data_IF_750856365981
#
_entry.id   IF_750856365981
#
_cell.length_a   1.000
_cell.length_b   1.000
_cell.length_c   1.000
_cell.angle_alpha   90.00
_cell.angle_beta   90.00
_cell.angle_gamma   90.00
#
_symmetry.space_group_name_H-M   'P 1'
#
loop_
_entity.id
_entity.type
_entity.pdbx_description
1 polymer ?
#
# COMPACT_ATOMS: atom_id res chain seq x y z
N UNK A 1 -33.01 46.40 23.28
CA UNK A 1 -33.52 45.05 22.76
C UNK A 1 -32.15 44.82 21.38
N UNK A 2 -31.72 43.69 21.86
CA UNK A 2 -30.41 42.98 21.11
C UNK A 2 -31.10 41.48 20.75
N UNK A 3 -31.41 41.32 19.50
CA UNK A 3 -31.29 39.87 18.50
C UNK A 3 -30.11 39.31 18.32
N UNK A 4 -30.29 38.19 19.00
CA UNK A 4 -28.92 37.35 18.63
C UNK A 4 -29.43 36.51 17.63
N UNK A 5 -29.07 36.78 16.14
CA UNK A 5 -29.08 36.29 15.18
C UNK A 5 -28.02 34.76 15.21
N UNK A 6 -28.66 33.27 15.83
CA UNK A 6 -27.83 32.16 15.63
C UNK A 6 -28.04 32.06 14.01
N UNK A 7 -26.76 31.55 13.21
CA UNK A 7 -26.55 30.73 12.07
C UNK A 7 -26.17 29.83 12.46
N UNK A 8 -27.33 28.68 12.18
CA UNK A 8 -27.29 27.32 12.44
C UNK A 8 -26.26 27.08 11.34
N UNK A 9 -25.26 27.13 11.17
CA UNK A 9 -24.16 26.13 10.17
C UNK A 9 -24.67 24.92 10.24
N UNK A 10 -25.27 24.50 8.67
CA UNK A 10 -25.43 23.11 8.60
C UNK A 10 -24.52 22.28 8.76
N UNK A 11 -25.37 21.24 9.17
CA UNK A 11 -24.49 20.57 9.14
C UNK A 11 -24.75 19.20 7.92
N UNK A 12 -23.61 18.62 7.19
CA UNK A 12 -23.73 18.35 6.24
C UNK A 12 -24.22 16.44 6.77
N UNK A 13 -25.63 16.44 6.37
CA UNK A 13 -26.02 14.89 7.22
C UNK A 13 -25.56 14.13 6.10
N UNK A 14 -24.60 13.59 5.79
CA UNK A 14 -24.56 12.13 5.07
C UNK A 14 -25.91 11.28 5.16
N UNK A 15 -26.17 11.26 4.19
CA UNK A 15 -27.17 10.13 3.99
C UNK A 15 -26.71 8.63 3.88
N UNK A 16 -27.71 7.62 4.93
CA UNK A 16 -27.31 6.64 5.06
C UNK A 16 -27.25 5.36 3.58
N UNK A 17 -26.32 5.17 3.51
CA UNK A 17 -25.78 4.29 2.09
C UNK A 17 -26.81 3.25 2.46
N UNK A 18 -27.82 3.31 1.81
CA UNK A 18 -29.11 2.15 2.04
C UNK A 18 -28.34 0.41 2.20
N UNK A 19 -28.61 0.08 3.47
CA UNK A 19 -28.31 -1.54 3.89
C UNK A 19 -28.48 -2.12 2.58
N UNK A 20 -27.88 -3.31 1.86
CA UNK A 20 -27.85 -3.59 0.80
C UNK A 20 -28.89 -4.70 1.33
N UNK A 21 -29.92 -5.88 0.82
CA UNK A 21 -30.68 -6.31 1.45
C UNK A 21 -29.75 -8.04 0.57
N UNK A 22 -29.35 -8.14 -0.18
CA UNK A 22 -27.94 -9.19 -0.51
C UNK A 22 -26.95 -9.20 -0.04
N UNK A 23 -26.35 -8.80 0.81
CA UNK A 23 -25.20 -9.37 1.52
C UNK A 23 -24.72 -8.09 2.38
N UNK A 24 -22.88 -7.90 2.91
CA UNK A 24 -22.40 -6.86 2.91
C UNK A 24 -20.98 -7.01 1.81
N UNK A 25 -20.12 -5.80 2.18
CA UNK A 25 -19.18 -5.09 1.38
C UNK A 25 -18.17 -4.46 2.33
N UNK A 26 -17.36 -4.65 2.20
CA UNK A 26 -16.12 -4.08 3.18
C UNK A 26 -14.66 -3.57 2.57
N UNK A 27 -14.09 -2.87 3.08
CA UNK A 27 -12.41 -3.08 2.63
C UNK A 27 -11.71 -2.86 3.71
N UNK A 28 -10.57 -3.86 3.90
CA UNK A 28 -9.40 -4.16 5.45
C UNK A 28 -9.13 -2.52 5.43
N UNK A 29 -9.39 -1.63 4.43
CA UNK A 29 -8.31 -0.84 4.57
C UNK A 29 -8.56 0.69 3.52
N UNK A 30 -8.99 1.91 4.04
CA UNK A 30 -9.42 2.92 3.59
C UNK A 30 -8.68 3.54 2.27
N UNK A 31 -7.13 3.19 2.61
CA UNK A 31 -5.73 3.90 1.88
C UNK A 31 -5.12 2.95 1.76
N UNK A 32 -4.27 2.84 0.70
CA UNK A 32 -2.93 2.20 0.45
C UNK A 32 -2.04 3.13 -0.31
N UNK A 33 -0.72 2.34 0.20
CA UNK A 33 0.34 3.24 -0.81
C UNK A 33 0.99 1.93 -1.68
N UNK A 34 1.25 2.28 -2.82
CA UNK A 34 2.05 1.53 -3.60
C UNK A 34 3.45 1.47 -3.11
N UNK A 35 4.10 0.73 -2.98
CA UNK A 35 5.48 0.16 -2.43
C UNK A 35 6.22 -0.67 -3.30
N UNK A 36 5.94 -1.39 -3.92
CA UNK A 36 6.98 -2.24 -4.69
C UNK A 36 6.18 -2.68 -5.84
N UNK A 37 6.36 -3.89 -6.18
CA UNK A 37 6.17 -4.73 -7.35
C UNK A 37 4.57 -4.74 -7.55
N UNK A 38 3.59 -5.09 -6.59
CA UNK A 38 2.20 -5.13 -6.22
C UNK A 38 2.20 -4.88 -4.87
N UNK A 39 0.55 -3.99 -4.91
CA UNK A 39 -0.17 -3.80 -3.86
C UNK A 39 -1.37 -4.63 -3.70
N UNK A 40 -1.39 -5.24 -2.72
CA UNK A 40 -2.76 -6.06 -2.43
C UNK A 40 -4.05 -5.62 -1.76
N UNK A 41 -5.40 -5.33 -2.30
CA UNK A 41 -6.21 -4.46 -1.58
C UNK A 41 -7.65 -5.64 -1.20
N UNK A 42 -7.65 -6.21 0.08
CA UNK A 42 -8.53 -7.26 0.51
C UNK A 42 -9.85 -6.91 0.72
N UNK A 43 -11.01 -7.25 -0.11
CA UNK A 43 -12.26 -7.12 0.07
C UNK A 43 -13.00 -8.07 0.31
N UNK A 44 -13.72 -7.69 1.91
CA UNK A 44 -14.85 -8.71 2.18
C UNK A 44 -16.10 -8.86 2.72
N UNK A 45 -16.88 -9.66 3.03
CA UNK A 45 -18.48 -9.65 3.06
C UNK A 45 -19.48 -10.86 3.41
N UNK A 46 -20.32 -10.71 4.02
CA UNK A 46 -21.36 -12.19 3.36
C UNK A 46 -22.21 -11.89 2.34
N UNK A 47 -23.05 -12.71 1.92
CA UNK A 47 -23.97 -13.05 0.91
C UNK A 47 -25.12 -13.65 1.45
N UNK A 48 -26.37 -12.84 1.81
CA UNK A 48 -27.44 -12.85 2.47
C UNK A 48 -28.66 -14.10 1.71
N UNK A 49 -28.97 -15.26 1.52
CA UNK A 49 -29.86 -16.07 1.09
C UNK A 49 -28.87 -16.88 -0.12
N UNK A 50 -27.37 -17.30 0.57
CA UNK A 50 -26.38 -18.20 -0.17
C UNK A 50 -27.29 -18.63 -1.35
N UNK A 51 -26.78 -19.09 -2.66
CA UNK A 51 -27.16 -19.84 -3.71
C UNK A 51 -26.29 -20.28 -4.38
N UNK A 52 -25.98 -22.12 -4.28
CA UNK A 52 -24.99 -22.75 -4.88
C UNK A 52 -24.89 -22.59 -6.33
N UNK A 53 -23.53 -22.35 -6.85
CA UNK A 53 -23.02 -21.87 -7.91
C UNK A 53 -23.38 -20.36 -8.50
N UNK A 54 -23.74 -19.47 -7.61
CA UNK A 54 -23.96 -18.24 -8.10
C UNK A 54 -22.83 -17.12 -7.57
N UNK A 55 -21.79 -16.61 -8.51
CA UNK A 55 -21.01 -15.55 -8.11
C UNK A 55 -21.40 -14.06 -7.56
N UNK A 56 -21.32 -13.67 -6.84
CA UNK A 56 -20.67 -12.24 -6.54
C UNK A 56 -19.73 -11.67 -7.93
N UNK A 57 -20.34 -10.77 -8.77
CA UNK A 57 -19.78 -10.42 -9.80
C UNK A 57 -19.44 -8.64 -9.17
N UNK A 58 -18.02 -8.41 -9.18
CA UNK A 58 -17.19 -7.27 -8.76
C UNK A 58 -17.38 -6.19 -10.13
N UNK A 59 -17.08 -4.89 -9.94
CA UNK A 59 -16.91 -3.61 -10.63
C UNK A 59 -15.66 -3.00 -10.15
N UNK A 60 -14.68 -2.94 -11.00
CA UNK A 60 -13.74 -1.96 -10.30
C UNK A 60 -13.94 -0.85 -11.30
N UNK A 61 -13.76 0.21 -11.03
CA UNK A 61 -13.46 1.58 -11.48
C UNK A 61 -12.18 2.19 -10.89
N UNK A 62 -10.96 2.64 -11.79
CA UNK A 62 -9.58 3.27 -11.34
C UNK A 62 -9.85 4.86 -11.65
N UNK A 63 -9.08 5.66 -10.82
CA UNK A 63 -9.19 7.12 -10.84
C UNK A 63 -9.25 7.88 -12.34
N UNK A 64 -8.59 7.22 -13.37
CA UNK A 64 -8.60 7.35 -14.93
C UNK A 64 -9.72 7.06 -15.50
N UNK A 65 -11.01 6.65 -14.94
CA UNK A 65 -12.12 6.20 -15.27
C UNK A 65 -12.00 4.83 -16.08
N UNK A 66 -10.55 4.13 -16.18
CA UNK A 66 -10.67 2.24 -16.74
C UNK A 66 -11.54 1.66 -15.59
N UNK A 67 -12.53 0.90 -16.61
CA UNK A 67 -13.32 -0.18 -15.43
C UNK A 67 -12.65 -1.86 -15.74
N UNK A 68 -12.59 -2.22 -14.86
CA UNK A 68 -12.89 -3.53 -15.02
C UNK A 68 -13.89 -4.75 -13.96
N UNK A 69 -14.17 -5.66 -14.83
CA UNK A 69 -15.00 -6.44 -13.84
C UNK A 69 -14.40 -7.85 -13.27
N UNK A 70 -14.82 -8.28 -12.14
CA UNK A 70 -14.43 -9.85 -11.64
C UNK A 70 -15.42 -10.35 -11.20
N UNK A 71 -15.26 -11.65 -10.75
CA UNK A 71 -15.94 -12.79 -10.23
C UNK A 71 -15.54 -13.54 -9.06
N UNK A 72 -16.48 -13.58 -7.82
CA UNK A 72 -15.69 -14.41 -6.90
C UNK A 72 -17.07 -15.16 -6.14
N UNK A 73 -16.80 -16.60 -6.09
CA UNK A 73 -17.73 -17.90 -5.66
C UNK A 73 -17.75 -17.57 -4.34
N UNK A 74 -18.89 -17.10 -3.38
CA UNK A 74 -18.86 -17.31 -1.70
C UNK A 74 -18.70 -18.30 -1.37
N UNK A 75 -18.05 -18.38 0.03
CA UNK A 75 -17.97 -19.84 0.69
C UNK A 75 -19.74 -20.47 0.51
N UNK A 76 -19.45 -21.63 1.50
CA UNK A 76 -20.73 -22.61 1.88
C UNK A 76 -21.12 -21.70 3.03
N UNK A 77 -20.23 -21.04 4.12
CA UNK A 77 -20.55 -20.33 5.16
C UNK A 77 -21.22 -18.78 4.27
N UNK A 78 -21.40 -18.52 3.29
CA UNK A 78 -21.87 -17.45 2.87
C UNK A 78 -20.78 -15.82 3.16
N UNK A 79 -19.51 -16.56 3.19
CA UNK A 79 -18.61 -15.47 3.55
C UNK A 79 -17.94 -15.53 1.77
N UNK A 80 -17.31 -14.50 2.08
CA UNK A 80 -16.28 -14.08 0.79
C UNK A 80 -14.81 -13.56 0.92
N UNK A 81 -14.34 -13.52 -0.17
CA UNK A 81 -12.68 -12.39 0.09
C UNK A 81 -12.20 -12.86 -1.36
N UNK A 82 -12.64 -10.73 -1.48
CA UNK A 82 -12.17 -10.54 -3.15
C UNK A 82 -10.48 -10.10 -3.08
N UNK A 83 -9.81 -10.19 -3.81
CA UNK A 83 -8.28 -10.02 -3.82
C UNK A 83 -8.05 -8.52 -4.83
N UNK A 84 -7.73 -7.25 -5.37
CA UNK A 84 -7.35 -6.61 -5.89
C UNK A 84 -6.12 -6.53 -6.20
N UNK A 85 -5.55 -6.30 -7.15
CA UNK A 85 -3.57 -6.54 -7.06
C UNK A 85 -3.50 -5.48 -8.07
N UNK A 86 -2.96 -3.84 -7.22
CA UNK A 86 -2.71 -2.93 -7.57
C UNK A 86 -1.20 -2.85 -7.85
N UNK A 87 -1.19 -2.66 -9.40
CA UNK A 87 0.47 -3.24 -9.86
C UNK A 87 0.47 -1.43 -9.77
N UNK A 88 2.38 -0.87 -10.27
CA UNK A 88 3.02 0.10 -9.93
C UNK A 88 2.83 1.36 -10.70
N UNK A 89 2.15 0.78 -12.55
CA UNK A 89 1.96 1.49 -12.87
C UNK A 89 0.71 1.86 -13.09
N UNK A 90 -0.57 1.55 -11.95
CA UNK A 90 -2.10 2.35 -12.11
C UNK A 90 -2.20 3.31 -11.56
N UNK A 91 -2.94 4.37 -11.91
CA UNK A 91 -3.43 5.31 -11.54
C UNK A 91 -2.96 5.70 -9.72
N UNK A 92 -3.30 6.98 -9.22
CA UNK A 92 -2.93 7.30 -7.99
C UNK A 92 -4.27 7.77 -8.07
N UNK A 93 -5.35 7.63 -6.75
CA UNK A 93 -6.49 8.54 -6.56
C UNK A 93 -7.59 7.51 -5.86
N UNK A 94 -8.83 7.86 -6.00
CA UNK A 94 -9.58 7.23 -5.18
C UNK A 94 -10.20 6.08 -6.23
N UNK A 95 -10.34 4.90 -5.96
CA UNK A 95 -11.15 3.58 -6.32
C UNK A 95 -12.39 3.27 -5.99
N UNK A 96 -12.61 3.26 -7.06
CA UNK A 96 -14.20 2.52 -6.45
C UNK A 96 -14.91 1.28 -6.71
N UNK A 97 -15.25 -0.04 -5.88
CA UNK A 97 -15.68 -1.40 -6.28
C UNK A 97 -17.30 -1.37 -5.92
N UNK A 98 -17.82 -1.82 -6.58
CA UNK A 98 -19.61 -1.97 -6.45
C UNK A 98 -19.47 -3.75 -6.58
N UNK A 99 -20.14 -4.11 -5.76
CA UNK A 99 -20.99 -5.99 -6.42
C UNK A 99 -22.43 -5.83 -6.58
N UNK A 100 -22.53 -7.06 -6.80
CA UNK A 100 -23.79 -7.30 -7.28
C UNK A 100 -23.93 -8.76 -7.38
N UNK A 101 -24.34 -9.55 -6.40
CA UNK A 101 -25.18 -10.61 -6.11
C UNK A 101 -26.25 -10.59 -6.79
N UNK A 102 -26.81 -12.20 -7.12
CA UNK A 102 -28.30 -12.28 -7.83
C UNK A 102 -28.88 -10.78 -8.22
N UNK A 103 -28.78 -10.60 -9.66
CA UNK A 103 -28.75 -9.27 -10.01
C UNK A 103 -28.89 -7.74 -8.89
N UNK A 104 -28.78 -8.09 -7.50
CA UNK A 104 -28.93 -7.14 -6.64
C UNK A 104 -27.63 -6.37 -6.35
N UNK A 105 -27.53 -5.03 -5.91
CA UNK A 105 -27.03 -4.45 -5.35
C UNK A 105 -26.44 -4.92 -3.83
N UNK A 106 -25.06 -5.50 -3.87
CA UNK A 106 -24.42 -5.70 -3.09
C UNK A 106 -23.77 -4.76 -1.84
N UNK A 107 -23.39 -3.81 -2.55
CA UNK A 107 -22.85 -1.90 -2.20
C UNK A 107 -21.66 -1.43 -3.05
N UNK A 108 -21.41 -0.99 -2.27
CA UNK A 108 -20.49 0.12 -3.29
C UNK A 108 -19.09 0.60 -1.91
N UNK A 109 -18.09 0.23 -1.93
CA UNK A 109 -16.84 1.02 -1.43
C UNK A 109 -15.93 1.48 -2.37
N UNK A 110 -15.38 2.25 -1.57
CA UNK A 110 -14.20 2.98 -1.83
C UNK A 110 -12.88 3.00 -0.96
N UNK A 111 -11.48 2.89 -1.75
CA UNK A 111 -10.23 2.71 -0.91
C UNK A 111 -9.41 4.14 -1.94
N UNK A 112 -8.19 4.29 -1.07
CA UNK A 112 -7.54 5.36 -2.13
C UNK A 112 -6.62 4.87 -2.38
N UNK A 113 -5.57 4.86 -3.34
CA UNK A 113 -4.12 4.76 -3.41
C UNK A 113 -3.34 5.46 -3.93
N UNK A 114 -2.35 5.74 -2.81
CA UNK A 114 -1.27 7.05 -3.19
C UNK A 114 0.26 6.00 -3.68
N UNK A 115 0.81 6.41 -4.45
CA UNK A 115 1.87 6.03 -4.61
C UNK A 115 2.36 6.56 -3.43
N UNK A 116 3.91 6.14 -3.08
CA UNK A 116 4.52 6.46 -1.84
C UNK A 116 5.26 8.36 -2.63
N UNK A 117 4.58 8.76 -2.06
CA UNK A 117 4.68 10.46 -2.74
C UNK A 117 5.69 10.58 -1.37
N UNK A 118 7.30 10.10 -1.85
CA UNK A 118 7.94 11.27 -0.67
C UNK A 118 7.82 12.69 -1.01
N UNK A 119 6.96 13.25 0.58
CA UNK A 119 7.46 14.52 0.86
C UNK A 119 8.96 14.52 0.24
N UNK A 120 9.91 15.09 -0.50
CA UNK A 120 11.19 14.95 -0.98
C UNK A 120 11.97 14.49 0.36
N UNK A 121 12.58 12.87 0.50
CA UNK A 121 13.01 12.40 1.07
C UNK A 121 14.61 12.84 0.93
N UNK A 122 14.76 14.20 2.12
CA UNK A 122 16.17 15.08 2.13
C UNK A 122 17.05 14.04 2.55
N UNK A 123 17.75 13.04 2.14
CA UNK A 123 18.48 12.37 2.78
C UNK A 123 19.90 13.25 3.13
N UNK A 124 19.99 13.10 4.59
CA UNK A 124 21.26 14.08 5.04
C UNK A 124 22.40 13.52 4.17
N UNK A 125 23.45 14.31 3.88
CA UNK A 125 24.57 13.89 3.00
C UNK A 125 25.32 12.97 3.83
N UNK A 126 25.60 12.88 5.16
CA UNK A 126 26.53 11.89 5.77
C UNK A 126 25.99 10.43 5.64
N UNK A 127 24.95 10.12 5.19
CA UNK A 127 24.04 8.89 4.73
C UNK A 127 24.96 8.36 3.25
N UNK A 128 24.99 9.59 2.81
CA UNK A 128 25.48 9.62 1.18
C UNK A 128 26.77 9.31 1.07
N UNK A 129 27.52 9.61 1.97
CA UNK A 129 28.93 9.48 2.28
C UNK A 129 29.38 8.44 3.08
N UNK A 130 28.50 7.48 3.34
CA UNK A 130 28.83 6.22 4.22
C UNK A 130 28.33 5.08 2.63
N UNK A 131 27.28 5.36 2.10
CA UNK A 131 26.96 4.93 0.98
C UNK A 131 27.99 4.62 0.29
N UNK A 132 29.19 6.02 -0.05
CA UNK A 132 30.44 5.74 -0.99
C UNK A 132 31.65 5.27 -0.28
N UNK A 133 31.53 5.35 1.04
CA UNK A 133 32.72 4.50 1.75
C UNK A 133 32.17 2.74 1.65
N UNK A 134 31.20 2.73 1.76
CA UNK A 134 30.37 1.03 1.31
C UNK A 134 30.90 0.85 0.07
N UNK A 135 30.38 1.70 -0.93
CA UNK A 135 30.87 1.52 -2.24
C UNK A 135 32.38 1.13 -2.57
N UNK A 136 33.21 1.87 -1.96
CA UNK A 136 35.03 1.97 -1.94
C UNK A 136 35.17 0.49 -1.01
N UNK A 137 34.09 -0.21 0.06
CA UNK A 137 35.17 -1.20 0.56
C UNK A 137 35.91 -0.34 2.20
N UNK A 138 35.25 1.13 2.48
CA UNK A 138 36.19 1.72 3.58
C UNK A 138 35.04 1.69 5.00
N UNK A 139 33.63 1.04 4.30
CA UNK A 139 33.15 1.07 5.76
C UNK A 139 32.53 -0.76 5.28
N UNK A 140 32.55 -1.12 6.61
CA UNK A 140 31.86 -2.86 6.83
C UNK A 140 30.23 -2.61 6.39
N UNK A 141 29.80 -3.99 5.31
CA UNK A 141 28.15 -4.42 6.03
C UNK A 141 27.26 -4.15 7.36
N UNK A 142 28.33 -4.30 8.70
CA UNK A 142 27.51 -3.46 9.47
C UNK A 142 27.49 -1.98 9.68
N UNK A 143 28.34 -1.39 9.48
CA UNK A 143 28.58 -0.37 9.61
C UNK A 143 27.44 0.51 8.49
N UNK A 144 27.48 0.09 7.40
CA UNK A 144 26.62 0.37 6.40
C UNK A 144 24.72 0.28 6.91
N UNK A 145 24.85 -0.66 7.43
CA UNK A 145 23.22 -1.32 7.89
C UNK A 145 22.81 -0.93 9.22
N UNK A 146 23.81 0.02 9.84
CA UNK A 146 23.61 0.66 11.28
C UNK A 146 23.00 2.32 10.40
N UNK A 147 23.50 2.31 9.87
CA UNK A 147 23.24 4.14 9.21
C UNK A 147 21.65 4.00 8.52
N UNK A 148 21.95 2.64 7.63
CA UNK A 148 19.65 2.51 6.95
C UNK A 148 18.84 2.59 8.12
N UNK A 149 19.06 1.24 9.47
CA UNK A 149 18.39 1.23 10.73
C UNK A 149 18.44 2.81 11.40
N UNK A 150 19.14 3.34 11.41
CA UNK A 150 18.94 5.12 11.57
C UNK A 150 17.91 5.76 11.25
N UNK A 151 18.11 5.56 9.82
CA UNK A 151 17.66 6.26 8.84
C UNK A 151 15.54 5.93 9.29
N UNK A 152 15.41 4.56 9.75
CA UNK A 152 14.30 3.65 9.93
C UNK A 152 13.41 5.06 10.78
N UNK A 153 14.87 4.92 12.47
CA UNK A 153 14.28 5.08 13.22
C UNK A 153 14.24 6.17 13.58
N UNK A 154 14.94 6.92 12.80
CA UNK A 154 14.28 8.64 12.60
C UNK A 154 13.35 9.17 11.69
N UNK A 155 12.54 8.04 11.20
CA UNK A 155 11.60 8.61 10.47
C UNK A 155 11.48 9.15 9.00
N UNK A 156 12.99 8.80 8.37
CA UNK A 156 13.35 9.71 7.26
C UNK A 156 12.79 8.45 6.14
N UNK A 157 12.77 7.17 6.06
CA UNK A 157 12.37 6.47 5.95
C UNK A 157 11.58 5.61 6.55
N UNK A 158 10.15 5.34 5.98
CA UNK A 158 9.19 4.84 6.30
C UNK A 158 9.21 3.36 5.76
N UNK A 159 9.17 2.61 6.88
CA UNK A 159 8.97 1.54 6.04
C UNK A 159 7.06 0.65 6.56
N UNK A 160 6.53 0.86 5.39
CA UNK A 160 5.28 0.30 5.31
C UNK A 160 4.74 -0.97 6.32
N UNK A 161 3.15 -0.72 6.43
CA UNK A 161 3.34 -2.22 7.53
C UNK A 161 3.49 -3.26 6.98
N UNK A 162 4.23 -4.06 7.84
CA UNK A 162 5.09 -5.35 7.10
C UNK A 162 4.18 -6.59 7.66
N UNK A 163 3.40 -7.06 6.69
CA UNK A 163 2.27 -8.54 6.97
C UNK A 163 3.49 -9.00 6.75
N UNK A 164 4.18 -10.24 7.47
CA UNK A 164 4.90 -11.46 7.70
C UNK A 164 6.04 -11.08 6.63
N UNK A 165 7.17 -11.64 7.17
CA UNK A 165 8.43 -11.35 6.26
C UNK A 165 8.18 -12.93 5.81
N UNK A 166 9.00 -13.37 4.63
CA UNK A 166 8.38 -14.42 4.07
C UNK A 166 10.60 -14.73 4.27
N UNK A 167 10.27 -15.35 5.34
CA UNK A 167 12.12 -15.87 5.55
C UNK A 167 12.20 -16.72 4.28
N UNK A 168 12.97 -15.73 3.12
CA UNK A 168 13.31 -16.05 2.37
C UNK A 168 15.25 -16.56 2.98
N UNK A 169 15.42 -17.63 1.97
CA UNK A 169 16.94 -18.49 2.06
C UNK A 169 17.99 -17.46 2.32
N UNK A 170 18.89 -17.70 3.50
CA UNK A 170 19.33 -17.25 4.17
C UNK A 170 21.20 -17.23 2.99
N UNK A 171 21.29 -15.86 2.65
CA UNK A 171 22.63 -15.84 1.76
C UNK A 171 22.85 -14.63 2.90
N UNK A 172 24.10 -14.64 3.88
CA UNK A 172 24.77 -14.50 4.58
C UNK A 172 25.48 -13.19 4.60
N UNK A 173 24.95 -12.24 3.33
CA UNK A 173 25.30 -11.30 2.57
C UNK A 173 24.71 -10.06 1.97
N UNK A 174 24.43 -9.15 2.32
CA UNK A 174 24.17 -7.99 1.20
C UNK A 174 24.58 -8.56 -0.28
N UNK A 175 23.96 -8.41 -1.14
CA UNK A 175 24.21 -8.83 -2.33
C UNK A 175 25.11 -7.57 -2.77
N UNK A 176 25.81 -8.08 -3.66
CA UNK A 176 26.98 -7.25 -4.63
C UNK A 176 26.06 -5.45 -5.12
N UNK A 177 24.75 -6.29 -5.57
CA UNK A 177 24.05 -5.04 -6.29
C UNK A 177 23.80 -3.94 -5.10
N UNK A 178 23.53 -4.42 -3.38
CA UNK A 178 23.62 -3.48 -2.50
C UNK A 178 24.43 -2.16 -2.95
N UNK A 179 26.19 -2.59 -3.01
CA UNK A 179 26.96 -1.56 -2.99
C UNK A 179 27.04 -1.13 -4.38
N UNK A 180 26.24 -1.65 -5.52
CA UNK A 180 26.32 -1.11 -6.78
C UNK A 180 24.88 -0.01 -6.49
N UNK A 181 24.22 0.15 -5.97
CA UNK A 181 22.84 1.07 -5.52
C UNK A 181 23.74 1.88 -4.50
N UNK A 182 24.00 2.25 -3.72
CA UNK A 182 24.98 2.60 -2.70
C UNK A 182 25.92 3.80 -3.85
N UNK A 183 26.79 3.14 -4.36
CA UNK A 183 27.37 3.80 -5.72
C UNK A 183 26.84 4.58 -6.34
N UNK A 184 25.53 4.20 -7.36
CA UNK A 184 24.74 4.81 -7.50
C UNK A 184 24.07 5.61 -7.47
N UNK A 185 24.00 5.82 -6.09
CA UNK A 185 22.98 6.71 -4.98
C UNK A 185 24.28 8.05 -4.99
N UNK A 186 25.46 7.82 -4.51
CA UNK A 186 26.43 8.65 -4.19
C UNK A 186 27.39 9.19 -5.24
N UNK A 187 26.76 8.53 -6.38
CA UNK A 187 27.18 9.26 -7.61
C UNK A 187 25.74 10.37 -8.43
N UNK A 188 24.93 10.08 -7.58
CA UNK A 188 23.97 11.07 -7.83
C UNK A 188 23.01 10.48 -9.36
N UNK A 189 23.63 8.91 -9.21
CA UNK A 189 23.02 8.27 -10.59
C UNK A 189 21.47 8.01 -10.49
N UNK A 190 21.11 8.10 -9.57
CA UNK A 190 19.92 7.32 -9.00
C UNK A 190 19.17 8.11 -7.75
N UNK A 191 18.00 9.01 -7.96
CA UNK A 191 17.76 9.64 -7.18
C UNK A 191 17.09 9.05 -5.42
N UNK A 192 17.16 10.02 -4.78
CA UNK A 192 16.84 9.55 -2.55
C UNK A 192 16.01 8.59 -3.03
N UNK A 193 14.90 9.05 -3.92
CA UNK A 193 13.69 8.18 -3.96
C UNK A 193 13.55 6.71 -4.16
N UNK A 194 14.43 6.56 -5.24
CA UNK A 194 14.62 5.00 -6.32
C UNK A 194 15.91 4.59 -5.18
N UNK A 195 16.69 5.11 -4.41
CA UNK A 195 17.55 4.89 -2.93
C UNK A 195 16.49 3.95 -2.18
N UNK A 196 15.54 4.80 -1.67
CA UNK A 196 15.00 4.43 -0.77
C UNK A 196 14.18 3.24 -1.09
N UNK A 197 13.12 3.28 -1.94
CA UNK A 197 12.49 2.14 -2.80
C UNK A 197 13.49 1.08 -2.37
N UNK A 198 14.71 1.07 -2.97
CA UNK A 198 15.52 -0.24 -2.93
C UNK A 198 15.89 -0.81 -1.72
N UNK A 199 15.94 0.30 -0.54
CA UNK A 199 16.34 -0.07 0.81
C UNK A 199 14.59 -0.74 1.65
N UNK A 200 13.83 -0.45 0.95
CA UNK A 200 12.21 -0.66 1.48
C UNK A 200 12.06 -2.27 1.12
N UNK A 201 12.28 -2.11 0.06
CA UNK A 201 12.40 -3.56 -0.83
C UNK A 201 13.65 -4.64 0.29
N UNK A 202 14.64 -4.45 0.31
CA UNK A 202 15.41 -4.77 1.12
C UNK A 202 14.96 -5.25 2.35
N UNK A 203 14.38 -4.75 3.50
CA UNK A 203 14.15 -4.63 4.72
C UNK A 203 12.61 -5.77 4.33
N UNK A 204 12.12 -5.85 3.50
CA UNK A 204 10.61 -6.33 3.61
C UNK A 204 11.15 -7.95 2.79
N UNK A 205 12.01 -7.58 2.58
CA UNK A 205 12.88 -9.16 1.97
C UNK A 205 13.03 -10.05 2.72
N UNK A 206 13.59 -9.19 4.23
CA UNK A 206 14.75 -9.72 4.83
C UNK A 206 15.85 -10.23 4.67
N UNK A 207 16.47 -9.45 3.69
CA UNK A 207 18.20 -9.41 3.21
C UNK A 207 18.89 -8.17 3.81
N UNK A 208 18.21 -7.33 4.30
CA UNK A 208 18.51 -6.44 5.40
C UNK A 208 17.46 -6.53 6.84
N UNK A 209 18.56 -6.65 8.11
CA UNK A 209 17.42 -7.23 8.93
C UNK A 209 18.10 -5.92 9.88
N UNK A 210 16.91 -5.27 10.49
CA UNK A 210 16.52 -3.96 11.50
C UNK A 210 16.85 -5.23 12.45
N UNK A 211 17.75 -4.87 13.77
CA UNK A 211 17.72 -5.40 14.72
C UNK A 211 17.41 -4.38 15.87
#
# INVERSE_FOLDING_TARGET
>A
MGTVSFVITDVEFTEPQGISTVGTIEVEQESYVIVSDRTIVEISGEVFNYKEDLPIIFSLSKPDGETSQFTVNPRKDSSYVARITILPDWSEGTYRVTGTYDEKDLGTITFSVSKSSSASVSIPDWIRNNAKWFAEGAISESDFTTGIEFMINSGIIKIPDVSETVAGESESSVPEWVKNNAKWWSDGLISDDDFVKGIQYLVQKGIIRIK
#
